data_IF_951087195634
#
_entry.id   IF_951087195634
#
_cell.length_a   1.000
_cell.length_b   1.000
_cell.length_c   1.000
_cell.angle_alpha   90.00
_cell.angle_beta   90.00
_cell.angle_gamma   90.00
#
_symmetry.space_group_name_H-M   'P 1'
#
loop_
_entity.id
_entity.type
_entity.pdbx_description
1 polymer ?
#
# COMPACT_ATOMS: atom_id res chain seq x y z
N UNK A 1 74.89 -10.09 -16.56
CA UNK A 1 74.17 -10.46 -15.03
C UNK A 1 73.54 -11.81 -15.12
N UNK A 2 74.56 -12.81 -14.72
CA UNK A 2 74.38 -14.05 -14.33
C UNK A 2 73.07 -14.69 -14.31
N UNK A 3 72.88 -15.75 -15.11
CA UNK A 3 71.18 -16.24 -14.92
C UNK A 3 71.02 -16.49 -13.65
N UNK A 4 71.83 -17.10 -12.46
CA UNK A 4 71.22 -17.50 -11.11
C UNK A 4 71.00 -16.13 -10.34
N UNK A 5 71.62 -15.28 -10.63
CA UNK A 5 71.36 -13.76 -9.76
C UNK A 5 69.83 -13.02 -10.19
N UNK A 6 69.78 -13.45 -11.36
CA UNK A 6 68.82 -12.97 -12.38
C UNK A 6 67.62 -13.71 -11.54
N UNK A 7 67.65 -15.20 -11.74
CA UNK A 7 66.67 -16.01 -11.59
C UNK A 7 66.33 -15.62 -9.69
N UNK A 8 67.35 -15.53 -8.64
CA UNK A 8 67.08 -15.23 -6.94
C UNK A 8 66.48 -13.77 -7.25
N UNK A 9 66.87 -12.81 -8.12
CA UNK A 9 65.99 -11.47 -7.99
C UNK A 9 64.50 -11.76 -8.43
N UNK A 10 64.28 -12.54 -9.47
CA UNK A 10 62.71 -12.92 -9.75
C UNK A 10 61.86 -13.76 -8.23
N UNK A 11 62.21 -14.90 -7.89
CA UNK A 11 62.18 -15.40 -7.10
C UNK A 11 61.92 -14.66 -5.08
N UNK A 12 62.13 -13.24 -4.92
CA UNK A 12 62.51 -12.72 -4.16
C UNK A 12 61.63 -11.48 -4.18
N UNK A 13 61.53 -11.29 -5.78
CA UNK A 13 60.36 -10.31 -5.93
C UNK A 13 58.82 -10.75 -5.76
N UNK A 14 59.24 -12.49 -6.10
CA UNK A 14 57.71 -13.04 -5.91
C UNK A 14 57.37 -13.56 -4.95
N UNK A 15 58.17 -13.82 -3.84
CA UNK A 15 58.09 -13.69 -2.59
C UNK A 15 57.67 -12.33 -1.85
N UNK A 16 57.94 -11.31 -2.30
CA UNK A 16 57.22 -9.80 -1.83
C UNK A 16 56.00 -9.43 -2.38
N UNK A 17 56.12 -9.80 -3.57
CA UNK A 17 54.44 -9.82 -4.18
C UNK A 17 53.23 -10.91 -3.64
N UNK A 18 53.81 -11.75 -3.09
CA UNK A 18 53.26 -13.40 -2.63
C UNK A 18 52.54 -12.39 -1.04
N UNK A 19 53.47 -12.00 -0.45
CA UNK A 19 53.56 -11.25 0.67
C UNK A 19 52.23 -10.10 0.94
N UNK A 20 52.62 -9.27 -0.14
CA UNK A 20 51.65 -8.48 -0.34
C UNK A 20 49.80 -8.79 -0.47
N UNK A 21 49.86 -9.98 -1.57
CA UNK A 21 48.75 -10.82 -1.78
C UNK A 21 47.81 -10.96 -0.64
N UNK A 22 48.83 -11.86 0.10
CA UNK A 22 48.35 -12.46 1.76
C UNK A 22 47.62 -11.27 2.30
N UNK A 23 48.57 -9.81 2.42
CA UNK A 23 47.85 -8.95 2.94
C UNK A 23 46.63 -8.16 2.67
N UNK A 24 46.71 -8.45 1.51
CA UNK A 24 45.44 -8.07 0.58
C UNK A 24 44.07 -9.10 0.73
N UNK A 25 43.87 -9.99 0.59
CA UNK A 25 43.19 -11.27 1.37
C UNK A 25 42.67 -10.90 2.94
N UNK A 26 43.52 -10.76 3.87
CA UNK A 26 43.34 -10.06 4.86
C UNK A 26 42.62 -8.96 4.93
N UNK A 27 42.79 -7.98 3.76
CA UNK A 27 41.95 -6.85 4.24
C UNK A 27 40.66 -7.04 3.63
N UNK A 28 40.63 -7.85 2.47
CA UNK A 28 39.35 -7.86 2.14
C UNK A 28 38.40 -9.11 2.86
N UNK A 29 39.15 -10.14 3.75
CA UNK A 29 38.34 -10.38 4.66
C UNK A 29 37.77 -9.59 5.99
N UNK A 30 38.59 -8.94 6.46
CA UNK A 30 38.10 -7.37 7.12
C UNK A 30 37.29 -6.69 6.64
N UNK A 31 37.05 -6.20 5.46
CA UNK A 31 36.41 -5.71 4.85
C UNK A 31 35.00 -6.16 4.57
N UNK A 32 34.94 -7.64 4.46
CA UNK A 32 34.02 -8.61 4.17
C UNK A 32 33.33 -8.59 6.14
N UNK A 33 33.41 -8.52 6.66
CA UNK A 33 33.50 -8.35 7.93
C UNK A 33 32.45 -7.22 8.35
N UNK A 34 32.95 -6.13 8.06
CA UNK A 34 32.42 -4.46 8.02
C UNK A 34 31.52 -4.56 7.46
N UNK A 35 31.54 -5.00 6.32
CA UNK A 35 30.21 -4.55 5.55
C UNK A 35 28.85 -5.37 5.97
N UNK A 36 29.38 -6.82 6.78
CA UNK A 36 28.23 -7.35 7.45
C UNK A 36 27.42 -6.62 8.71
N UNK A 37 29.21 -6.45 9.79
CA UNK A 37 28.37 -5.73 10.74
C UNK A 37 27.98 -3.86 10.32
N UNK A 38 27.84 -3.74 9.24
CA UNK A 38 27.50 -2.56 8.51
C UNK A 38 26.12 -2.34 8.18
N UNK A 39 25.90 -3.58 7.43
CA UNK A 39 24.17 -3.86 6.88
C UNK A 39 23.42 -4.74 8.00
N UNK A 40 23.99 -5.23 9.02
CA UNK A 40 22.95 -5.50 10.13
C UNK A 40 22.57 -4.32 10.95
N UNK A 41 22.84 -3.12 11.10
CA UNK A 41 22.20 -2.13 11.86
C UNK A 41 21.51 -1.94 10.56
N UNK A 42 21.24 -1.50 9.28
CA UNK A 42 20.37 -0.95 8.99
C UNK A 42 19.15 -2.07 8.49
N UNK A 43 19.46 -3.31 8.50
CA UNK A 43 18.02 -3.89 9.13
C UNK A 43 17.33 -4.01 9.90
N UNK A 44 18.17 -3.98 11.27
CA UNK A 44 17.54 -3.58 12.36
C UNK A 44 17.13 -2.29 12.83
N UNK A 45 17.43 -1.14 12.21
CA UNK A 45 16.89 -0.01 12.10
C UNK A 45 15.95 0.63 11.41
N UNK A 46 15.49 -0.57 10.12
CA UNK A 46 14.31 -0.29 9.63
C UNK A 46 12.97 -1.10 10.46
N UNK A 47 13.61 -2.50 10.76
CA UNK A 47 12.38 -2.97 12.12
C UNK A 47 12.31 -2.14 13.72
N UNK A 48 13.37 -1.54 13.92
CA UNK A 48 13.13 -0.53 14.62
C UNK A 48 11.92 1.03 14.38
N UNK A 49 12.38 1.31 12.98
CA UNK A 49 11.20 1.93 12.72
C UNK A 49 9.84 1.96 12.55
N UNK A 50 9.76 0.93 12.20
CA UNK A 50 8.04 -0.49 11.72
C UNK A 50 8.21 -0.16 13.43
N UNK A 51 8.65 -0.77 14.52
CA UNK A 51 8.39 -1.14 15.61
C UNK A 51 7.79 -0.07 16.44
N UNK A 52 8.56 1.13 16.11
CA UNK A 52 8.22 2.74 16.55
C UNK A 52 7.55 3.16 15.90
N UNK A 53 6.41 3.11 14.71
CA UNK A 53 5.93 3.61 14.31
C UNK A 53 4.36 2.73 15.07
N UNK A 54 4.20 1.39 15.06
CA UNK A 54 3.81 0.91 15.72
C UNK A 54 3.08 1.27 17.13
N UNK A 55 4.44 1.22 18.50
CA UNK A 55 4.24 2.51 19.27
C UNK A 55 4.09 3.71 19.26
N UNK A 56 4.05 4.07 18.34
CA UNK A 56 3.17 5.88 18.45
C UNK A 56 2.29 5.26 17.79
N UNK A 57 1.69 4.53 17.09
CA UNK A 57 -0.20 4.07 16.71
C UNK A 57 -0.78 3.79 18.34
N UNK A 58 -0.30 2.72 19.07
CA UNK A 58 -0.54 2.57 20.49
C UNK A 58 -0.68 3.50 21.62
N UNK A 59 -0.09 4.49 21.64
CA UNK A 59 -0.13 5.51 22.39
C UNK A 59 -1.43 6.58 21.66
N UNK A 60 -1.10 6.77 20.49
CA UNK A 60 -2.29 7.74 20.04
C UNK A 60 -3.70 7.19 20.07
N UNK A 61 -3.61 5.95 19.92
CA UNK A 61 -5.09 5.10 20.54
C UNK A 61 -5.08 5.32 22.10
N UNK A 62 -4.16 4.98 22.81
CA UNK A 62 -4.56 5.34 24.04
C UNK A 62 -5.13 6.96 24.76
N UNK A 63 -4.29 7.83 23.85
CA UNK A 63 -4.75 9.05 24.24
C UNK A 63 -5.90 9.65 23.52
N UNK A 64 -6.55 8.90 22.28
CA UNK A 64 -7.82 8.85 22.15
C UNK A 64 -9.01 8.59 22.84
N UNK A 65 -8.51 7.35 23.48
CA UNK A 65 -8.73 6.55 24.74
C UNK A 65 -9.61 7.82 25.67
N UNK A 66 -8.44 8.19 26.18
CA UNK A 66 -8.30 9.04 27.43
C UNK A 66 -9.24 10.37 27.13
N UNK A 67 -9.06 10.86 25.76
CA UNK A 67 -10.28 11.88 25.42
C UNK A 67 -11.38 11.82 25.45
N UNK A 68 -11.85 10.60 24.52
CA UNK A 68 -13.05 10.36 24.98
C UNK A 68 -13.62 10.28 26.05
N UNK A 69 -13.06 9.84 27.19
CA UNK A 69 -13.24 9.77 28.35
C UNK A 69 -13.51 10.71 29.21
N UNK A 70 -13.36 11.77 28.50
CA UNK A 70 -13.18 13.18 29.16
C UNK A 70 -14.30 13.55 28.80
N UNK A 71 -14.25 13.81 27.32
CA UNK A 71 -15.37 14.77 26.54
C UNK A 71 -17.06 13.62 27.07
N UNK A 72 -16.90 12.84 27.49
CA UNK A 72 -18.00 11.89 28.00
C UNK A 72 -18.57 12.16 29.22
N UNK A 73 -17.48 12.92 30.20
CA UNK A 73 -18.01 13.19 31.71
C UNK A 73 -18.68 15.02 31.30
N UNK A 74 -17.90 15.47 30.13
CA UNK A 74 -18.13 16.86 29.80
C UNK A 74 -19.57 16.77 28.91
N UNK A 75 -20.42 15.48 28.78
CA UNK A 75 -21.38 15.73 27.59
C UNK A 75 -22.45 15.80 28.19
N UNK A 76 -22.44 15.04 29.81
CA UNK A 76 -23.61 14.61 30.84
C UNK A 76 -23.66 16.03 31.74
N UNK A 77 -22.14 16.07 32.22
CA UNK A 77 -22.45 17.83 33.39
C UNK A 77 -23.14 19.00 32.94
N UNK A 78 -22.66 19.11 31.42
CA UNK A 78 -23.59 20.25 30.78
C UNK A 78 -24.90 20.38 30.68
N UNK A 79 -26.00 19.36 30.02
CA UNK A 79 -27.18 19.47 30.48
C UNK A 79 -27.67 19.79 31.63
N UNK A 80 -26.77 18.47 32.86
CA UNK A 80 -27.70 18.73 34.05
C UNK A 80 -27.19 19.97 34.71
N UNK A 81 -26.26 20.80 34.57
CA UNK A 81 -25.94 22.04 35.08
C UNK A 81 -26.94 23.10 34.55
N UNK A 82 -27.48 22.88 33.25
CA UNK A 82 -28.33 24.34 32.66
C UNK A 82 -29.56 23.92 33.44
N UNK A 83 -29.65 22.61 33.28
CA UNK A 83 -31.21 22.27 34.02
C UNK A 83 -31.46 22.86 35.31
N UNK A 84 -30.04 22.23 36.18
CA UNK A 84 -30.31 23.45 37.62
C UNK A 84 -30.47 24.34 37.71
N UNK A 85 -29.55 25.23 36.69
CA UNK A 85 -29.25 26.61 37.12
C UNK A 85 -30.65 27.36 36.56
N UNK A 86 -31.23 26.67 35.52
CA UNK A 86 -32.18 27.19 35.23
C UNK A 86 -34.08 27.09 36.58
N UNK A 87 -34.33 26.47 36.95
CA UNK A 87 -34.31 26.01 38.01
C UNK A 87 -34.36 26.70 39.05
N UNK A 88 -32.97 26.98 39.57
CA UNK A 88 -32.39 27.75 40.89
C UNK A 88 -32.84 29.57 40.36
N UNK A 89 -33.37 29.82 39.48
CA UNK A 89 -33.65 31.29 38.77
C UNK A 89 -34.98 31.01 39.18
N UNK A 90 -35.82 29.98 38.32
CA UNK A 90 -37.36 30.23 38.68
C UNK A 90 -37.37 30.19 39.62
N UNK A 91 -37.11 29.55 40.73
CA UNK A 91 -37.38 29.15 42.36
C UNK A 91 -36.88 30.58 42.99
N UNK A 92 -35.58 31.37 42.94
CA UNK A 92 -35.51 32.32 43.24
C UNK A 92 -36.52 33.53 42.60
N UNK A 93 -36.88 33.69 41.30
CA UNK A 93 -37.89 34.79 41.05
C UNK A 93 -38.78 34.68 41.84
N UNK A 94 -39.47 33.42 41.95
CA UNK A 94 -40.64 33.35 42.63
C UNK A 94 -40.93 33.56 43.94
N UNK A 95 -39.73 33.31 45.04
CA UNK A 95 -39.56 33.94 46.36
C UNK A 95 -39.39 35.31 46.49
N UNK A 96 -38.49 36.12 45.24
CA UNK A 96 -38.14 37.38 45.02
C UNK A 96 -39.63 38.26 45.08
N UNK A 97 -40.91 37.55 44.18
CA UNK A 97 -41.72 38.53 43.92
C UNK A 97 -43.26 38.35 45.25
N UNK A 98 -42.72 36.64 45.77
CA UNK A 98 -43.57 36.80 46.94
C UNK A 98 -43.44 37.20 48.45
N UNK A 99 -42.22 37.64 48.57
CA UNK A 99 -41.77 37.95 50.15
C UNK A 99 -42.55 39.73 49.70
N UNK A 100 -42.57 40.85 48.77
CA UNK A 100 -42.69 41.71 48.80
C UNK A 100 -44.63 41.67 49.45
N UNK A 101 -45.08 41.01 48.33
CA UNK A 101 -46.39 40.55 48.32
C UNK A 101 -47.04 40.36 49.68
N UNK A 102 -46.31 39.89 50.57
CA UNK A 102 -46.50 39.09 51.69
C UNK A 102 -46.56 40.63 52.76
N UNK A 103 -45.09 40.76 52.38
CA UNK A 103 -44.88 42.36 53.41
C UNK A 103 -46.15 43.35 53.54
N UNK A 104 -46.52 43.46 51.91
CA UNK A 104 -47.76 44.63 51.95
C UNK A 104 -48.60 43.59 52.03
N UNK A 105 -49.46 43.27 51.92
CA UNK A 105 -50.45 42.09 52.67
C UNK A 105 -50.57 42.18 54.45
N UNK A 106 -48.86 41.95 54.96
CA UNK A 106 -49.06 42.68 56.39
C UNK A 106 -49.02 43.66 56.93
N UNK A 107 -48.60 44.97 55.68
CA UNK A 107 -48.32 46.32 56.35
C UNK A 107 -49.90 46.71 56.22
N UNK A 108 -50.49 46.01 55.38
CA UNK A 108 -52.01 46.79 55.09
C UNK A 108 -52.99 46.01 56.20
N UNK A 109 -52.61 44.75 56.66
CA UNK A 109 -53.23 44.35 58.45
C UNK A 109 -52.83 45.31 58.88
N UNK A 110 -51.67 45.61 59.44
CA UNK A 110 -51.11 46.28 60.90
C UNK A 110 -52.27 47.95 60.80
N UNK A 111 -52.35 48.06 59.55
CA UNK A 111 -52.86 49.91 59.74
C UNK A 111 -54.29 49.48 59.94
N UNK A 112 -54.83 48.46 59.19
CA UNK A 112 -56.04 48.16 59.64
C UNK A 112 -56.61 47.48 61.06
N UNK A 113 -55.52 47.01 61.61
CA UNK A 113 -56.12 46.70 62.83
C UNK A 113 -55.46 47.69 64.12
N UNK A 114 -54.54 49.14 63.35
CA UNK A 114 -54.47 50.13 64.70
C UNK A 114 -55.13 50.99 64.43
N UNK A 115 -56.65 51.15 63.91
CA UNK A 115 -57.81 51.61 63.74
C UNK A 115 -59.37 51.57 64.04
N UNK A 116 -59.46 50.23 64.34
CA UNK A 116 -60.31 49.33 64.37
C UNK A 116 -60.60 48.39 65.61
N UNK A 117 -60.96 48.34 66.82
CA UNK A 117 -60.55 47.36 67.37
C UNK A 117 -61.93 46.87 68.12
N UNK A 118 -63.35 46.89 67.62
CA UNK A 118 -64.60 46.27 67.38
C UNK A 118 -64.60 45.26 66.53
N UNK A 119 -64.66 45.34 65.47
CA UNK A 119 -65.17 44.69 64.03
C UNK A 119 -64.14 43.50 63.31
N UNK A 120 -63.20 43.46 63.89
CA UNK A 120 -61.62 43.16 63.59
C UNK A 120 -61.84 41.37 63.41
N UNK A 121 -62.61 41.05 64.53
CA UNK A 121 -62.69 39.22 64.66
C UNK A 121 -63.15 38.50 62.86
N UNK A 122 -64.47 39.17 62.19
CA UNK A 122 -64.68 38.45 61.38
C UNK A 122 -64.32 38.62 59.76
N UNK A 123 -63.25 39.78 59.86
CA UNK A 123 -62.36 39.93 58.83
C UNK A 123 -60.74 38.92 59.25
N UNK A 124 -60.41 38.44 60.05
CA UNK A 124 -59.44 37.76 60.80
C UNK A 124 -59.44 36.41 60.19
N UNK A 125 -61.43 35.76 60.82
CA UNK A 125 -61.39 34.65 60.30
C UNK A 125 -61.17 34.35 58.63
N UNK A 126 -62.38 35.79 57.87
CA UNK A 126 -61.90 35.36 56.44
C UNK A 126 -60.72 35.57 55.85
N UNK A 127 -59.62 36.24 56.42
CA UNK A 127 -58.06 36.34 56.36
C UNK A 127 -57.10 35.06 56.40
N UNK A 128 -57.59 34.34 57.32
CA UNK A 128 -56.92 32.62 58.03
C UNK A 128 -57.36 32.03 57.01
N UNK A 129 -58.79 31.85 56.09
CA UNK A 129 -59.29 30.98 55.70
C UNK A 129 -58.70 31.08 53.70
N UNK A 130 -58.79 32.59 53.62
CA UNK A 130 -58.36 32.69 52.64
C UNK A 130 -56.96 32.53 52.69
N UNK A 131 -55.67 32.48 52.93
CA UNK A 131 -54.54 31.99 53.51
C UNK A 131 -54.05 30.73 53.71
N UNK A 132 -54.68 29.80 54.06
CA UNK A 132 -55.16 28.62 54.09
C UNK A 132 -55.13 28.09 52.85
N UNK A 133 -56.11 28.44 51.95
CA UNK A 133 -56.20 27.83 50.78
C UNK A 133 -55.14 28.28 50.06
N UNK A 134 -54.48 29.57 49.78
CA UNK A 134 -53.90 29.56 48.85
C UNK A 134 -52.62 29.14 49.01
N UNK A 135 -52.08 28.76 50.77
CA UNK A 135 -51.01 27.69 51.40
C UNK A 135 -51.31 26.27 50.97
N UNK A 136 -52.65 25.80 50.71
CA UNK A 136 -52.57 24.49 50.30
C UNK A 136 -52.32 24.15 48.81
N UNK A 137 -52.81 25.13 48.33
CA UNK A 137 -52.87 25.86 46.41
C UNK A 137 -51.36 25.64 46.06
N UNK A 138 -50.51 26.60 47.20
CA UNK A 138 -49.54 26.46 46.47
C UNK A 138 -48.54 25.33 46.74
N UNK A 139 -48.82 24.11 48.19
CA UNK A 139 -48.24 23.10 48.60
C UNK A 139 -48.79 22.20 47.12
N UNK A 140 -49.66 22.30 46.63
CA UNK A 140 -50.33 21.52 46.01
C UNK A 140 -49.56 21.86 44.65
N UNK A 141 -49.46 22.96 43.86
CA UNK A 141 -48.33 22.99 43.02
C UNK A 141 -47.03 23.14 43.16
N UNK A 142 -46.57 22.95 44.39
CA UNK A 142 -44.89 22.68 44.41
C UNK A 142 -45.22 21.13 44.33
N UNK A 143 -45.89 20.59 44.87
CA UNK A 143 -45.92 18.98 45.02
C UNK A 143 -46.40 18.43 43.39
N UNK A 144 -47.34 19.22 42.56
CA UNK A 144 -47.24 18.79 41.24
C UNK A 144 -46.04 18.98 40.20
N UNK A 145 -45.69 20.33 40.68
CA UNK A 145 -44.50 20.66 39.88
C UNK A 145 -43.14 19.09 39.94
N UNK A 146 -42.91 19.26 41.29
CA UNK A 146 -42.04 18.24 42.14
C UNK A 146 -42.26 16.89 40.88
N UNK A 147 -43.20 16.52 41.21
CA UNK A 147 -43.96 15.04 40.36
C UNK A 147 -43.55 14.68 39.19
N UNK A 148 -43.88 16.03 38.14
CA UNK A 148 -43.90 16.44 36.77
C UNK A 148 -42.34 15.94 36.54
N UNK A 149 -41.59 17.45 37.38
CA UNK A 149 -40.28 17.00 37.45
C UNK A 149 -39.68 15.51 37.57
N UNK A 150 -40.56 14.81 38.29
CA UNK A 150 -39.62 13.87 38.58
C UNK A 150 -39.89 12.89 37.37
N UNK A 151 -41.15 12.25 36.60
CA UNK A 151 -41.00 12.40 35.49
C UNK A 151 -40.76 12.09 34.33
N UNK A 152 -40.10 13.50 34.05
CA UNK A 152 -39.46 13.76 33.14
C UNK A 152 -37.60 13.76 33.06
N UNK A 153 -37.48 13.60 34.56
CA UNK A 153 -35.74 13.18 34.98
C UNK A 153 -36.18 11.63 35.01
N UNK A 154 -36.92 10.82 35.74
CA UNK A 154 -36.88 9.67 35.50
C UNK A 154 -36.57 9.37 33.89
N UNK A 155 -37.86 9.97 32.74
CA UNK A 155 -37.86 9.47 31.38
C UNK A 155 -36.39 9.96 30.46
N UNK A 156 -35.87 10.68 31.21
CA UNK A 156 -34.58 11.60 30.68
C UNK A 156 -32.94 9.99 31.34
N UNK A 157 -33.16 9.74 32.44
CA UNK A 157 -32.83 9.15 33.44
C UNK A 157 -32.51 7.67 32.48
N UNK A 158 -33.69 6.84 31.81
CA UNK A 158 -33.53 5.50 31.27
C UNK A 158 -33.56 5.83 29.54
N UNK A 159 -33.52 7.04 29.11
CA UNK A 159 -33.56 7.19 27.81
C UNK A 159 -31.78 7.79 27.50
N UNK A 160 -31.02 7.73 29.18
CA UNK A 160 -29.53 8.16 29.23
C UNK A 160 -29.53 6.58 29.29
N UNK A 161 -30.21 5.74 30.02
CA UNK A 161 -29.36 4.31 30.32
C UNK A 161 -28.87 3.73 28.96
N UNK A 162 -29.58 3.95 28.07
CA UNK A 162 -29.40 2.69 26.92
C UNK A 162 -27.78 3.14 25.85
N UNK A 163 -27.87 4.77 25.88
CA UNK A 163 -26.32 4.67 25.64
C UNK A 163 -25.48 4.73 26.53
N UNK A 164 -25.41 4.84 27.98
CA UNK A 164 -24.68 4.74 28.87
C UNK A 164 -24.22 3.07 29.15
N UNK A 165 -25.07 2.05 28.78
CA UNK A 165 -24.64 1.40 28.69
C UNK A 165 -23.94 0.28 27.39
N UNK A 166 -24.08 0.71 26.59
CA UNK A 166 -23.37 1.02 25.16
C UNK A 166 -22.08 1.60 25.13
N UNK A 167 -21.97 2.66 25.55
CA UNK A 167 -20.52 3.74 25.45
C UNK A 167 -19.42 2.98 27.04
N UNK A 168 -20.50 2.43 28.04
CA UNK A 168 -19.98 1.89 29.00
C UNK A 168 -19.04 0.55 29.14
N UNK A 169 -19.81 -0.47 28.22
CA UNK A 169 -19.45 -1.86 27.46
C UNK A 169 -18.01 -1.12 26.84
N UNK A 170 -18.13 -0.50 25.39
CA UNK A 170 -16.76 0.13 25.02
C UNK A 170 -15.49 0.42 26.12
N UNK A 171 -16.43 1.15 26.94
CA UNK A 171 -14.81 1.71 27.82
C UNK A 171 -14.57 0.58 28.78
N UNK A 172 -15.27 -0.47 29.31
CA UNK A 172 -14.74 -1.57 29.86
C UNK A 172 -14.01 -2.35 28.49
N UNK A 173 -14.00 -2.77 27.69
CA UNK A 173 -13.82 -3.36 26.75
C UNK A 173 -12.62 -2.53 26.42
N UNK A 174 -12.31 -1.38 26.28
CA UNK A 174 -10.88 -0.65 25.79
C UNK A 174 -10.04 -0.87 27.05
N UNK A 175 -10.39 -0.44 28.64
CA UNK A 175 -9.98 -0.63 30.04
C UNK A 175 -9.29 -2.47 29.94
N UNK A 176 -9.85 -3.45 29.30
CA UNK A 176 -9.69 -4.19 29.25
C UNK A 176 -8.03 -4.87 28.39
N UNK A 177 -8.24 -4.50 27.48
CA UNK A 177 -7.08 -4.34 26.58
C UNK A 177 -5.87 -3.37 27.07
N UNK A 178 -6.31 -2.41 27.28
CA UNK A 178 -5.14 -1.50 28.11
C UNK A 178 -3.95 -2.18 29.04
N UNK A 179 -3.71 -3.48 29.66
CA UNK A 179 -2.79 -4.06 30.54
C UNK A 179 -1.87 -4.62 29.32
N UNK A 180 -3.04 -5.47 28.26
CA UNK A 180 -2.45 -6.15 27.01
C UNK A 180 -1.18 -5.44 26.42
N UNK A 181 -1.71 -4.28 25.94
CA UNK A 181 -1.27 -3.14 25.31
C UNK A 181 0.27 -2.57 26.36
N UNK A 182 0.02 -2.46 27.38
CA UNK A 182 1.75 -2.02 28.32
C UNK A 182 2.32 -3.53 28.42
N UNK A 183 1.81 -4.35 28.16
CA UNK A 183 2.86 -6.19 28.33
C UNK A 183 3.44 -5.78 26.96
N UNK A 184 2.50 -5.38 25.50
CA UNK A 184 3.49 -5.36 23.85
C UNK A 184 4.41 -4.26 23.90
N UNK A 185 4.32 -3.26 24.83
CA UNK A 185 5.07 -1.91 24.75
C UNK A 185 5.83 -2.47 25.41
N UNK A 186 6.21 -3.09 26.96
CA UNK A 186 7.35 -3.71 27.39
C UNK A 186 8.15 -4.63 27.06
N UNK A 187 7.32 -5.22 26.28
CA UNK A 187 7.82 -6.84 25.34
C UNK A 187 8.78 -5.89 24.27
N UNK A 188 7.77 -5.25 23.33
CA UNK A 188 9.18 -4.15 22.60
C UNK A 188 10.14 -3.23 22.68
N UNK A 189 10.18 -3.22 24.07
CA UNK A 189 11.28 -2.27 24.64
C UNK A 189 12.53 -2.91 25.09
N UNK A 190 12.20 -4.23 25.57
CA UNK A 190 13.28 -4.84 25.80
C UNK A 190 14.20 -5.64 24.66
N UNK A 191 13.02 -5.75 23.52
CA UNK A 191 13.83 -5.92 22.62
C UNK A 191 14.70 -4.84 21.77
N UNK A 192 14.10 -4.12 21.79
CA UNK A 192 14.80 -2.64 21.23
C UNK A 192 16.16 -2.38 21.99
N UNK A 193 16.08 -2.53 23.87
CA UNK A 193 17.31 -2.82 24.18
C UNK A 193 18.01 -3.37 23.84
N UNK A 194 17.92 -4.86 23.54
CA UNK A 194 18.71 -6.26 23.19
C UNK A 194 19.35 -5.64 21.95
N UNK A 195 18.35 -5.09 21.37
CA UNK A 195 18.96 -4.79 19.54
C UNK A 195 20.27 -3.70 19.69
N UNK A 196 19.65 -2.28 20.73
CA UNK A 196 20.66 -1.45 20.90
C UNK A 196 22.12 -1.87 21.58
N UNK A 197 22.14 -2.74 22.50
CA UNK A 197 23.37 -3.30 23.28
C UNK A 197 24.16 -3.94 22.28
N UNK A 198 23.86 -4.66 21.44
CA UNK A 198 24.03 -5.52 20.23
C UNK A 198 24.87 -4.67 19.11
N UNK A 199 24.49 -3.61 18.92
CA UNK A 199 24.59 -2.20 18.15
C UNK A 199 25.85 -1.68 18.54
N UNK A 200 25.71 -1.14 20.36
CA UNK A 200 27.07 -0.94 21.08
C UNK A 200 28.36 -1.53 21.32
N UNK A 201 27.61 -2.55 21.26
CA UNK A 201 28.80 -3.68 21.33
C UNK A 201 29.73 -4.23 20.29
N UNK A 202 28.99 -4.26 18.69
CA UNK A 202 29.57 -4.55 17.32
C UNK A 202 29.96 -2.68 17.02
N UNK A 203 30.15 -1.73 17.39
CA UNK A 203 31.03 -0.28 17.37
C UNK A 203 32.39 -0.69 17.49
N UNK A 204 32.81 -0.67 18.76
CA UNK A 204 34.12 -1.38 19.07
C UNK A 204 34.86 -2.58 18.07
N UNK A 205 33.86 -3.10 17.72
CA UNK A 205 35.22 -4.35 16.61
C UNK A 205 35.13 -3.58 15.33
N UNK A 206 33.97 -2.84 15.23
CA UNK A 206 33.89 -2.18 13.43
C UNK A 206 35.28 -1.35 13.74
N UNK A 207 35.54 -0.63 14.75
CA UNK A 207 36.62 0.75 14.71
C UNK A 207 37.37 -0.19 14.86
N UNK A 208 37.81 -1.57 15.54
CA UNK A 208 38.98 -2.12 16.02
C UNK A 208 39.67 -2.60 13.82
N UNK A 209 38.50 -3.14 13.82
CA UNK A 209 38.72 -3.95 12.31
C UNK A 209 39.32 -2.71 10.96
N UNK A 210 38.28 -1.44 11.51
CA UNK A 210 38.97 0.01 10.51
C UNK A 210 40.65 -0.01 10.93
N UNK A 211 41.00 0.15 11.99
CA UNK A 211 42.24 0.30 12.36
C UNK A 211 43.54 -0.47 11.94
N UNK A 212 42.67 -2.17 12.14
CA UNK A 212 43.67 -3.40 11.10
C UNK A 212 43.87 -3.24 10.03
N UNK A 213 42.66 -2.66 9.54
CA UNK A 213 42.91 -2.26 7.68
C UNK A 213 43.60 -1.32 7.61
N UNK A 214 43.49 0.10 8.09
CA UNK A 214 44.71 1.03 8.26
C UNK A 214 46.18 1.02 8.60
N UNK A 215 46.48 -0.06 9.12
CA UNK A 215 47.65 -0.87 9.31
C UNK A 215 48.23 -1.88 8.22
N UNK A 216 47.80 -2.63 7.87
CA UNK A 216 47.60 -3.29 6.68
C UNK A 216 47.88 -2.71 5.54
N UNK A 217 47.04 -1.66 5.19
CA UNK A 217 47.35 -0.95 4.03
C UNK A 217 48.26 0.00 4.33
N UNK A 218 48.55 0.64 5.35
CA UNK A 218 49.81 1.25 5.09
C UNK A 218 51.52 0.46 4.82
N UNK A 219 51.12 -1.03 5.83
CA UNK A 219 52.63 -1.83 5.84
C UNK A 219 52.59 -2.53 4.43
N UNK A 220 51.21 -2.82 3.74
CA UNK A 220 51.64 -2.80 1.91
C UNK A 220 51.90 -1.80 1.32
N UNK A 221 51.35 -0.44 1.51
CA UNK A 221 52.11 0.12 0.47
C UNK A 221 53.64 0.79 0.70
N UNK A 222 54.24 0.20 2.19
CA UNK A 222 55.38 0.85 2.61
C UNK A 222 56.24 -0.14 2.24
N UNK A 223 55.78 -1.60 2.06
CA UNK A 223 56.64 -3.02 1.19
C UNK A 223 56.32 -2.74 -0.07
N UNK A 224 55.24 -2.28 -0.80
CA UNK A 224 55.07 -2.16 -2.32
C UNK A 224 56.30 -0.84 -2.86
N UNK A 225 56.01 0.50 -1.90
CA UNK A 225 57.60 1.29 -2.17
C UNK A 225 59.14 0.53 -2.43
N UNK A 226 59.35 -0.16 -1.51
CA UNK A 226 60.62 -0.94 -0.95
C UNK A 226 60.54 -2.07 -2.17
N UNK A 227 60.01 -2.73 -2.57
CA UNK A 227 59.96 -3.58 -4.06
C UNK A 227 60.31 -2.58 -5.26
N UNK A 228 59.24 -1.92 -5.21
CA UNK A 228 59.66 -0.98 -6.49
C UNK A 228 61.36 -0.02 -6.55
N UNK A 229 61.76 0.45 -5.45
CA UNK A 229 63.12 0.84 -5.57
C UNK A 229 64.12 -0.18 -5.56
N UNK A 230 63.66 -1.37 -4.93
CA UNK A 230 64.58 -2.64 -5.16
C UNK A 230 64.73 -3.34 -6.66
N UNK A 231 63.44 -3.65 -7.11
CA UNK A 231 63.71 -4.57 -8.21
C UNK A 231 62.60 -3.58 -9.42
N UNK A 232 62.98 -2.80 -9.32
CA UNK A 232 62.31 -1.11 -10.69
C UNK A 232 63.49 -1.22 -11.69
N UNK A 233 65.08 -1.53 -11.05
CA UNK A 233 65.82 -1.46 -12.09
C UNK A 233 66.10 -2.81 -12.99
N UNK A 234 65.44 -3.71 -12.64
CA UNK A 234 65.44 -5.16 -12.86
C UNK A 234 64.47 -5.40 -13.86
N UNK A 235 63.00 -5.32 -13.52
CA UNK A 235 61.62 -5.59 -14.34
C UNK A 235 61.21 -4.27 -14.17
N UNK A 236 60.28 -3.65 -15.21
CA UNK A 236 59.35 -2.74 -14.75
C UNK A 236 57.83 -3.03 -14.28
N UNK A 237 57.28 -2.20 -13.71
CA UNK A 237 56.50 -2.41 -12.80
C UNK A 237 55.09 -3.28 -13.40
N UNK A 238 54.84 -2.93 -14.96
CA UNK A 238 53.71 -3.20 -16.02
C UNK A 238 54.10 -4.43 -16.09
N UNK A 239 55.51 -5.31 -15.84
CA UNK A 239 55.90 -6.65 -16.28
C UNK A 239 55.82 -7.61 -15.23
N UNK A 240 55.14 -7.12 -14.21
CA UNK A 240 55.14 -8.06 -12.61
C UNK A 240 54.07 -8.83 -12.73
N UNK A 241 53.39 -8.46 -13.28
CA UNK A 241 51.66 -9.36 -13.45
C UNK A 241 52.16 -10.54 -14.27
N UNK A 242 53.46 -10.77 -15.69
CA UNK A 242 53.68 -11.74 -15.26
C UNK A 242 55.53 -12.23 -15.26
N UNK A 243 55.43 -12.00 -14.06
CA UNK A 243 56.80 -12.32 -13.50
C UNK A 243 56.66 -14.07 -13.34
N UNK A 244 55.46 -14.74 -12.93
CA UNK A 244 55.51 -16.20 -13.03
C UNK A 244 55.99 -16.72 -14.27
N UNK A 245 55.08 -16.55 -15.65
CA UNK A 245 55.81 -16.96 -16.88
C UNK A 245 57.33 -16.54 -17.11
N UNK A 246 57.65 -15.46 -16.51
CA UNK A 246 59.11 -15.03 -17.16
C UNK A 246 60.18 -15.98 -16.00
N UNK A 247 59.62 -16.42 -14.72
CA UNK A 247 60.29 -17.36 -14.04
C UNK A 247 60.36 -18.69 -15.00
N UNK A 248 59.38 -18.88 -15.20
CA UNK A 248 59.16 -20.34 -16.19
C UNK A 248 59.51 -20.03 -17.12
N UNK A 249 59.97 -19.32 -18.33
CA UNK A 249 60.76 -19.17 -19.59
C UNK A 249 62.42 -19.42 -19.10
N UNK A 250 62.66 -18.70 -17.73
CA UNK A 250 64.20 -18.89 -17.44
C UNK A 250 64.50 -20.23 -16.86
N UNK A 251 63.74 -20.80 -15.52
CA UNK A 251 63.52 -22.43 -15.36
C UNK A 251 63.94 -23.45 -16.71
N UNK A 252 62.66 -22.93 -17.72
CA UNK A 252 62.73 -24.18 -18.43
C UNK A 252 63.81 -24.52 -19.62
N UNK A 253 64.51 -23.27 -19.18
CA UNK A 253 65.73 -22.74 -20.66
C UNK A 253 65.42 -22.66 -21.88
N UNK A 254 63.81 -22.10 -21.91
CA UNK A 254 63.69 -21.14 -22.93
C UNK A 254 64.06 -20.14 -23.20
N UNK A 255 64.28 -19.67 -22.34
CA UNK A 255 64.94 -17.80 -22.61
C UNK A 255 66.45 -17.96 -21.71
N UNK A 256 67.66 -17.44 -22.20
CA UNK A 256 68.54 -17.59 -21.35
C UNK A 256 69.05 -16.11 -20.83
N UNK A 257 67.92 -14.96 -21.19
CA UNK A 257 68.31 -13.39 -20.88
C UNK A 257 67.08 -13.11 -20.44
N UNK A 258 67.00 -12.23 -19.88
CA UNK A 258 65.56 -11.08 -19.20
C UNK A 258 64.99 -10.84 -20.62
N UNK A 259 65.70 -9.99 -21.14
CA UNK A 259 65.22 -9.48 -22.65
C UNK A 259 64.50 -10.56 -23.34
N UNK A 260 64.89 -12.02 -23.62
CA UNK A 260 64.18 -13.22 -24.61
C UNK A 260 63.43 -13.40 -23.79
N UNK A 261 62.71 -13.40 -22.28
CA UNK A 261 61.97 -14.27 -21.56
C UNK A 261 60.76 -12.93 -22.23
N UNK A 262 60.91 -11.68 -21.88
CA UNK A 262 60.10 -10.44 -21.88
C UNK A 262 59.92 -10.22 -23.41
N UNK A 263 60.31 -10.92 -24.27
CA UNK A 263 59.69 -10.83 -25.44
C UNK A 263 59.34 -12.25 -25.85
N UNK A 264 59.47 -13.01 -25.32
CA UNK A 264 57.97 -14.29 -25.17
C UNK A 264 56.80 -14.28 -24.42
N UNK A 265 57.31 -13.40 -23.53
CA UNK A 265 55.86 -12.78 -22.50
C UNK A 265 55.13 -11.65 -24.05
N UNK A 266 55.70 -11.14 -23.92
CA UNK A 266 54.83 -10.16 -24.91
C UNK A 266 53.88 -11.18 -26.65
N UNK A 267 54.94 -11.46 -27.36
CA UNK A 267 54.13 -12.46 -28.00
C UNK A 267 53.04 -13.73 -27.37
N UNK A 268 53.52 -14.40 -26.04
CA UNK A 268 52.10 -14.95 -25.58
C UNK A 268 50.77 -13.67 -25.56
N UNK A 269 51.10 -12.92 -24.75
CA UNK A 269 50.21 -11.78 -24.44
C UNK A 269 49.44 -11.59 -25.59
N UNK A 270 50.04 -10.80 -26.74
CA UNK A 270 49.54 -10.53 -28.30
C UNK A 270 48.86 -12.05 -28.45
N UNK A 271 49.42 -12.61 -29.02
CA UNK A 271 48.71 -14.02 -28.61
C UNK A 271 47.58 -14.49 -28.08
N UNK A 272 47.11 -13.94 -26.94
CA UNK A 272 45.75 -13.95 -26.32
C UNK A 272 45.15 -12.88 -26.16
N UNK A 273 45.79 -11.78 -26.89
CA UNK A 273 44.84 -10.60 -26.76
C UNK A 273 43.91 -11.08 -28.63
N UNK A 274 44.62 -11.59 -29.29
CA UNK A 274 43.99 -11.77 -30.48
C UNK A 274 42.88 -12.96 -30.66
N UNK A 275 43.19 -13.97 -29.59
CA UNK A 275 42.54 -14.97 -29.16
C UNK A 275 41.11 -14.59 -28.52
N UNK A 276 41.40 -13.83 -27.14
CA UNK A 276 40.24 -13.11 -26.77
C UNK A 276 39.25 -11.99 -27.53
N UNK A 277 40.10 -11.67 -28.63
CA UNK A 277 39.48 -10.51 -29.48
C UNK A 277 38.32 -11.33 -30.54
N UNK A 278 38.83 -12.56 -31.20
CA UNK A 278 38.51 -13.61 -32.01
C UNK A 278 37.01 -14.27 -31.05
N UNK A 279 36.73 -14.45 -30.05
CA UNK A 279 36.07 -15.16 -28.62
C UNK A 279 35.12 -13.89 -28.71
N UNK A 280 35.07 -12.73 -28.40
CA UNK A 280 34.57 -11.73 -28.70
C UNK A 280 33.62 -11.84 -29.52
N UNK A 281 34.30 -11.44 -30.64
CA UNK A 281 33.68 -11.35 -32.21
C UNK A 281 33.00 -12.21 -32.60
N UNK A 282 32.94 -13.62 -32.39
CA UNK A 282 32.28 -15.07 -32.36
C UNK A 282 30.98 -14.64 -31.56
N UNK A 283 31.06 -14.46 -30.07
CA UNK A 283 30.17 -14.26 -29.50
C UNK A 283 29.73 -13.12 -30.06
N UNK A 284 29.46 -12.54 -30.28
CA UNK A 284 28.65 -10.68 -30.59
C UNK A 284 27.94 -11.30 -32.08
N UNK A 285 28.66 -12.44 -33.20
CA UNK A 285 27.81 -12.76 -34.61
C UNK A 285 27.06 -13.28 -33.83
N UNK A 286 27.00 -14.56 -33.25
CA UNK A 286 26.27 -15.55 -32.61
C UNK A 286 24.88 -15.08 -32.08
N UNK A 287 25.50 -14.10 -31.14
CA UNK A 287 24.04 -12.95 -30.38
C UNK A 287 23.17 -12.69 -31.61
N UNK A 288 23.83 -11.76 -32.67
CA UNK A 288 23.48 -11.10 -33.79
C UNK A 288 22.61 -12.14 -34.77
N UNK A 289 23.19 -13.09 -34.48
CA UNK A 289 22.51 -14.27 -35.87
C UNK A 289 21.27 -14.96 -35.07
N UNK A 290 21.16 -14.84 -33.52
CA UNK A 290 19.97 -15.38 -32.66
C UNK A 290 19.21 -14.90 -32.72
N UNK A 291 19.12 -12.85 -32.23
CA UNK A 291 18.49 -12.14 -32.43
C UNK A 291 17.62 -11.96 -34.00
N UNK A 292 18.57 -12.02 -34.95
CA UNK A 292 17.84 -11.81 -36.27
C UNK A 292 17.32 -13.25 -36.48
N UNK A 293 17.43 -14.18 -36.19
CA UNK A 293 16.71 -15.87 -36.33
C UNK A 293 15.41 -15.16 -35.46
N UNK A 294 15.41 -15.10 -34.54
CA UNK A 294 14.31 -14.99 -33.55
C UNK A 294 13.08 -13.75 -33.91
N UNK A 295 13.56 -12.44 -34.19
CA UNK A 295 12.87 -11.35 -35.04
C UNK A 295 12.52 -11.77 -36.15
N UNK A 296 13.65 -12.81 -37.32
CA UNK A 296 12.89 -12.99 -38.34
C UNK A 296 11.52 -14.71 -38.17
N UNK A 297 11.28 -14.85 -37.22
CA UNK A 297 10.61 -16.39 -36.68
C UNK A 297 9.58 -15.13 -35.82
N UNK A 298 9.49 -14.43 -35.72
CA UNK A 298 8.47 -13.07 -35.24
C UNK A 298 7.28 -12.80 -36.77
N UNK A 299 8.33 -12.16 -37.56
CA UNK A 299 7.84 -11.91 -38.65
C UNK A 299 6.90 -12.83 -39.61
N UNK A 300 7.48 -13.59 -39.59
CA UNK A 300 7.06 -15.07 -40.56
C UNK A 300 5.86 -15.62 -39.41
N UNK A 301 5.94 -15.75 -38.31
CA UNK A 301 4.84 -15.68 -37.60
C UNK A 301 3.47 -15.03 -37.79
N UNK A 302 3.32 -13.76 -37.56
CA UNK A 302 2.79 -12.25 -37.89
C UNK A 302 2.41 -12.20 -39.18
N UNK A 303 3.50 -12.43 -40.38
CA UNK A 303 2.86 -12.73 -41.60
C UNK A 303 1.70 -13.65 -41.91
N UNK A 304 2.21 -15.16 -41.34
CA UNK A 304 1.16 -16.56 -41.80
C UNK A 304 -0.09 -15.90 -40.63
N UNK A 305 -0.21 -15.21 -39.96
CA UNK A 305 -1.84 -15.19 -39.02
C UNK A 305 -2.48 -14.05 -39.76
N UNK A 306 -1.24 -12.97 -40.73
CA UNK A 306 -2.27 -12.08 -41.39
C UNK A 306 -2.71 -12.26 -42.77
N UNK A 307 -2.12 -13.52 -43.46
CA UNK A 307 -2.20 -14.56 -44.45
C UNK A 307 -3.38 -14.61 -44.02
N UNK A 308 -3.24 -15.80 -42.57
CA UNK A 308 -4.46 -16.58 -42.50
C UNK A 308 -6.09 -15.60 -42.17
N UNK A 309 -5.87 -14.52 -41.72
CA UNK A 309 -6.62 -13.55 -41.94
C UNK A 309 -7.61 -13.03 -42.91
N UNK A 310 -6.47 -13.10 -43.90
CA UNK A 310 -6.95 -12.63 -45.58
C UNK A 310 -7.77 -13.67 -45.81
N UNK A 311 -7.13 -15.01 -45.76
CA UNK A 311 -8.17 -16.05 -46.40
C UNK A 311 -8.97 -16.38 -45.55
N UNK A 312 -9.65 -16.21 -44.73
CA UNK A 312 -11.12 -16.06 -43.92
C UNK A 312 -11.98 -15.16 -44.37
N UNK A 313 -11.28 -13.69 -44.65
CA UNK A 313 -12.43 -12.44 -45.19
C UNK A 313 -12.54 -13.01 -46.33
N UNK A 314 -11.69 -13.41 -47.26
CA UNK A 314 -11.90 -13.83 -48.82
C UNK A 314 -12.85 -14.60 -49.00
N UNK A 315 -12.74 -15.53 -48.02
CA UNK A 315 -13.91 -17.18 -47.92
C UNK A 315 -15.21 -16.67 -47.36
N UNK A 316 -15.19 -15.53 -46.61
CA UNK A 316 -16.55 -15.36 -46.44
C UNK A 316 -16.90 -14.30 -47.27
N UNK A 317 -16.31 -13.33 -48.19
CA UNK A 317 -16.95 -12.76 -49.19
C UNK A 317 -17.50 -13.41 -50.25
N UNK A 318 -16.56 -14.57 -50.67
CA UNK A 318 -17.07 -15.69 -51.33
C UNK A 318 -18.40 -16.30 -50.97
N UNK A 319 -18.43 -16.94 -49.60
CA UNK A 319 -19.42 -17.63 -49.03
C UNK A 319 -20.59 -16.59 -49.58
N UNK A 320 -20.32 -15.39 -49.11
CA UNK A 320 -21.69 -14.03 -49.41
C UNK A 320 -22.06 -13.96 -50.70
N UNK A 321 -21.36 -14.03 -51.68
CA UNK A 321 -21.06 -13.59 -52.93
C UNK A 321 -22.11 -15.21 -54.00
N UNK A 322 -22.03 -15.93 -53.52
CA UNK A 322 -22.20 -17.63 -53.33
C UNK A 322 -23.71 -17.61 -53.28
N UNK A 323 -23.73 -17.32 -51.73
CA UNK A 323 -25.42 -16.84 -51.48
C UNK A 323 -26.31 -16.34 -51.97
N UNK A 324 -25.51 -14.89 -52.50
CA UNK A 324 -26.45 -13.89 -53.24
C UNK A 324 -27.02 -14.62 -54.74
N UNK A 325 -25.98 -15.66 -55.04
CA UNK A 325 -26.52 -16.06 -56.62
C UNK A 325 -27.23 -17.19 -56.23
N UNK A 326 -27.52 -17.91 -55.28
CA UNK A 326 -27.97 -18.96 -55.53
C UNK A 326 -29.48 -18.85 -54.69
N UNK A 327 -30.23 -17.09 -54.24
CA UNK A 327 -30.94 -16.73 -54.09
C UNK A 327 -31.65 -16.20 -54.87
N UNK A 328 -30.51 -15.84 -55.67
CA UNK A 328 -30.97 -14.90 -57.16
C UNK A 328 -32.02 -16.12 -58.31
N UNK A 329 -30.85 -17.21 -58.24
CA UNK A 329 -31.47 -18.25 -59.00
C UNK A 329 -32.61 -18.96 -58.17
N UNK A 330 -32.90 -19.41 -57.26
CA UNK A 330 -34.30 -20.01 -56.24
C UNK A 330 -35.14 -18.72 -56.49
N UNK A 331 -35.01 -17.04 -56.92
CA UNK A 331 -35.76 -16.37 -57.18
C UNK A 331 -36.04 -16.63 -58.78
N UNK A 332 -35.30 -17.03 -59.66
CA UNK A 332 -35.76 -17.42 -61.29
C UNK A 332 -36.81 -18.65 -61.04
N UNK A 333 -36.33 -19.64 -60.44
CA UNK A 333 -36.99 -21.09 -60.68
C UNK A 333 -38.40 -20.44 -59.89
N UNK A 334 -38.64 -19.88 -58.83
CA UNK A 334 -39.83 -19.17 -59.08
C UNK A 334 -40.92 -18.48 -59.47
N UNK A 335 -40.33 -17.60 -60.14
CA UNK A 335 -40.19 -17.06 -61.39
C UNK A 335 -41.22 -17.52 -62.68
N UNK A 336 -39.97 -18.70 -62.85
CA UNK A 336 -40.52 -19.84 -63.96
C UNK A 336 -41.45 -20.39 -63.36
N UNK A 337 -41.64 -21.14 -62.29
CA UNK A 337 -42.96 -21.95 -61.85
C UNK A 337 -44.18 -20.83 -62.00
N UNK A 338 -44.21 -19.56 -61.45
CA UNK A 338 -45.12 -19.08 -61.55
C UNK A 338 -45.51 -18.84 -63.05
N UNK A 339 -44.82 -18.25 -63.96
CA UNK A 339 -44.97 -18.36 -65.18
C UNK A 339 -45.59 -19.49 -66.29
N UNK A 340 -44.97 -20.89 -65.54
CA UNK A 340 -45.50 -21.94 -66.14
C UNK A 340 -46.78 -22.40 -65.61
N UNK A 341 -47.50 -21.45 -64.31
CA UNK A 341 -49.02 -21.61 -63.50
C UNK A 341 -49.46 -20.36 -64.22
N UNK A 342 -49.61 -19.70 -64.58
CA UNK A 342 -50.37 -18.28 -65.01
C UNK A 342 -50.50 -19.45 -67.17
N UNK A 343 -49.48 -20.17 -67.06
CA UNK A 343 -49.79 -20.04 -68.30
C UNK A 343 -50.69 -21.74 -68.88
N UNK A 344 -50.78 -22.34 -67.50
CA UNK A 344 -51.74 -23.60 -67.47
C UNK A 344 -53.39 -22.96 -67.19
N UNK A 345 -53.29 -21.65 -66.01
CA UNK A 345 -54.33 -21.16 -66.07
C UNK A 345 -55.19 -20.14 -67.23
N UNK A 346 -53.92 -20.18 -68.50
CA UNK A 346 -54.23 -19.28 -69.21
C UNK A 346 -54.90 -20.36 -70.26
N UNK A 347 -54.46 -21.24 -70.57
CA UNK A 347 -55.50 -23.07 -71.18
C UNK A 347 -56.57 -23.20 -70.83
N UNK A 348 -56.69 -23.21 -69.53
CA UNK A 348 -57.62 -23.88 -68.61
C UNK A 348 -58.53 -22.54 -69.21
N UNK A 349 -58.18 -21.49 -69.28
CA UNK A 349 -59.38 -20.23 -69.59
C UNK A 349 -60.01 -20.28 -71.26
N UNK A 350 -58.80 -20.69 -71.71
CA UNK A 350 -59.02 -20.55 -73.39
C UNK A 350 -60.02 -21.73 -73.46
N UNK A 351 -59.65 -23.41 -72.84
CA UNK A 351 -60.01 -24.36 -72.51
C UNK A 351 -61.73 -24.18 -72.42
N UNK A 352 -62.03 -23.10 -71.02
CA UNK A 352 -63.47 -22.92 -70.94
C UNK A 352 -64.40 -22.02 -71.83
N UNK A 353 -63.82 -20.69 -72.40
CA UNK A 353 -64.06 -20.27 -73.66
C UNK A 353 -64.11 -21.37 -74.49
N UNK A 354 -63.69 -21.99 -75.02
CA UNK A 354 -63.89 -22.98 -76.09
C UNK A 354 -65.30 -23.89 -75.54
N UNK A 355 -65.55 -24.37 -74.55
CA UNK A 355 -66.81 -25.38 -74.39
C UNK A 355 -67.62 -24.57 -73.97
N UNK A 356 -67.74 -23.05 -73.31
CA UNK A 356 -68.50 -21.90 -73.86
C UNK A 356 -69.38 -21.55 -75.32
N UNK A 357 -68.25 -21.50 -75.79
CA UNK A 357 -68.24 -21.46 -77.03
C UNK A 357 -69.45 -22.77 -77.94
N UNK A 358 -68.73 -23.83 -77.40
CA UNK A 358 -70.09 -24.61 -77.88
C UNK A 358 -71.00 -25.23 -77.46
N UNK A 359 -71.43 -24.79 -75.99
CA UNK A 359 -72.36 -24.78 -75.31
C UNK A 359 -73.52 -23.55 -75.66
N UNK A 360 -72.73 -22.65 -76.32
CA UNK A 360 -73.59 -21.57 -77.11
C UNK A 360 -74.34 -21.85 -78.12
N UNK A 361 -73.10 -22.75 -79.35
CA UNK A 361 -73.99 -23.38 -80.12
C UNK A 361 -75.26 -24.37 -80.02
N UNK A 362 -74.72 -25.27 -79.03
CA UNK A 362 -76.05 -26.14 -78.69
C UNK A 362 -77.12 -25.57 -78.30
N UNK A 363 -77.10 -24.55 -77.44
CA UNK A 363 -78.05 -23.73 -77.01
C UNK A 363 -78.72 -22.71 -78.28
N UNK A 364 -77.70 -22.33 -79.32
CA UNK A 364 -78.66 -21.82 -80.94
C UNK A 364 -79.18 -23.40 -81.53
N UNK A 365 -78.94 -24.22 -81.53
CA UNK A 365 -79.66 -25.04 -81.98
C UNK A 365 -80.75 -25.58 -81.46
N UNK A 366 -80.99 -25.47 -80.24
CA UNK A 366 -81.82 -25.85 -79.39
C UNK A 366 -83.33 -25.11 -79.43
N UNK A 367 -83.15 -23.82 -79.82
CA UNK A 367 -83.78 -22.66 -79.99
C UNK A 367 -84.29 -22.14 -81.27
N UNK A 368 -83.25 -22.86 -82.27
CA UNK A 368 -84.31 -22.98 -84.09
C UNK A 368 -84.84 -23.77 -83.97
#
# INVERSE_FOLDING_TARGET
MEKEKVLSTLWSLRAGLSIISMQKDKTDKCAAIIEDCEHRPSQVDKKLKEELSHKKNLYKLEQECATHKFSFWGDILRPLLKTSAWMILLVCSTLLFAAPALACAGLSIYTLFAEYHEHSVLMFIGGLVGFGALGIGGVALILWIGSRLWENVTFYMDDLKFPWKVKKDKVFAIERMIPHYQKQIQELEEQIRKQEEGISSAKPTIQKKKEEIIQLSNTSSQLYKALVKQYGMVLDIRDWQHLDLIIFYFETGRADSLKEALQLVDRQVQTNTIVNAIYSACTEICNTIKINTDRLGALMAEGMLAISSQISDLKATQLSQMKELIDSQTMLVALQKKSNQNSMQLMEDCRYLTTLAEQGEIRRRNNA
#
